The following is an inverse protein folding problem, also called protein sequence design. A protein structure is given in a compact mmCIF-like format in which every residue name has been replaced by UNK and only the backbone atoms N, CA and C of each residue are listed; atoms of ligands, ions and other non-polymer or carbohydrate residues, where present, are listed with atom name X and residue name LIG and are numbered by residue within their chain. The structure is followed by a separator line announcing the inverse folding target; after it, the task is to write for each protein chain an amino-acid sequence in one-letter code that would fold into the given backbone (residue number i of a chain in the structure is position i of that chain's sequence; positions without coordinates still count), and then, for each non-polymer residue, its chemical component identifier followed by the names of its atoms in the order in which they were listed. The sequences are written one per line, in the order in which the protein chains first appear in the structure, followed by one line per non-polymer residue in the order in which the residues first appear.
data_IF_168619567323
#
_entry.id   IF_168619567323
#
_cell.length_a   1.000
_cell.length_b   1.000
_cell.length_c   1.000
_cell.angle_alpha   90.00
_cell.angle_beta   90.00
_cell.angle_gamma   90.00
#
_symmetry.space_group_name_H-M   'P 1'
#
loop_
_entity.id
_entity.type
_entity.pdbx_description
1 polymer ?
#
# COMPACT_ATOMS: atom_id res chain seq x y z
N UNK A 1 -7.98 -8.17 61.53
CA UNK A 1 -7.55 -8.53 62.88
C UNK A 1 -5.84 -9.00 62.44
N UNK A 2 -5.16 -9.13 63.94
CA UNK A 2 -3.93 -9.12 63.25
C UNK A 2 -2.74 -10.70 63.81
N UNK A 3 -1.95 -10.78 63.80
CA UNK A 3 -1.31 -11.92 64.54
C UNK A 3 -0.51 -12.91 63.28
N UNK A 4 0.46 -12.54 62.55
CA UNK A 4 2.12 -12.78 63.09
C UNK A 4 2.43 -14.22 62.61
N UNK A 5 3.84 -14.63 62.43
CA UNK A 5 4.63 -15.85 62.10
C UNK A 5 5.15 -15.88 63.86
N UNK A 6 7.03 -16.77 63.30
CA UNK A 6 7.37 -17.08 62.58
C UNK A 6 8.25 -18.66 63.04
N UNK A 7 8.49 -19.57 62.53
CA UNK A 7 10.19 -20.04 62.57
C UNK A 7 10.42 -21.62 62.18
N UNK A 8 11.26 -21.50 61.28
CA UNK A 8 12.06 -22.36 61.43
C UNK A 8 13.03 -23.45 62.35
N UNK A 9 13.18 -24.68 62.25
CA UNK A 9 14.59 -25.58 62.16
C UNK A 9 14.60 -26.46 61.13
N UNK A 10 16.21 -26.60 60.46
CA UNK A 10 17.43 -26.45 60.75
C UNK A 10 17.55 -28.24 61.18
N UNK A 11 18.34 -28.94 59.64
CA UNK A 11 19.09 -30.02 59.69
C UNK A 11 19.91 -30.49 58.83
N UNK A 12 21.29 -29.98 59.00
CA UNK A 12 22.58 -30.68 58.11
C UNK A 12 22.54 -32.10 57.86
N UNK A 13 23.81 -32.62 56.88
CA UNK A 13 24.45 -31.91 55.75
C UNK A 13 25.27 -33.16 55.31
N UNK A 14 26.02 -32.83 54.40
CA UNK A 14 27.18 -33.98 53.67
C UNK A 14 26.26 -34.05 52.28
N UNK A 15 27.50 -33.43 51.02
CA UNK A 15 28.93 -33.27 50.83
C UNK A 15 29.33 -34.98 50.40
N UNK A 16 29.77 -35.85 49.17
CA UNK A 16 30.84 -34.78 47.61
C UNK A 16 30.71 -35.56 46.96
N UNK A 17 30.63 -35.69 45.99
CA UNK A 17 32.06 -34.79 45.21
C UNK A 17 31.81 -34.68 43.45
N UNK A 18 32.16 -34.03 42.83
CA UNK A 18 32.32 -34.23 41.26
C UNK A 18 33.64 -34.53 40.72
N UNK A 19 33.84 -35.33 39.80
CA UNK A 19 34.80 -35.58 38.58
C UNK A 19 35.15 -36.26 37.85
N UNK A 20 35.61 -36.32 36.61
CA UNK A 20 35.43 -36.75 35.24
C UNK A 20 36.73 -37.51 34.82
N UNK A 21 36.38 -38.67 33.70
CA UNK A 21 37.68 -39.21 32.52
C UNK A 21 36.20 -39.78 31.81
N UNK A 22 36.97 -39.03 30.36
CA UNK A 22 37.74 -38.73 28.96
C UNK A 22 37.49 -40.03 28.49
N UNK A 23 37.35 -40.46 27.24
CA UNK A 23 37.86 -40.89 26.16
C UNK A 23 37.35 -40.59 24.87
N UNK A 24 38.60 -40.50 23.83
CA UNK A 24 38.91 -39.85 22.58
C UNK A 24 38.95 -40.51 21.36
N UNK A 25 38.10 -39.99 20.44
CA UNK A 25 38.26 -40.64 18.67
C UNK A 25 38.23 -39.63 17.82
N UNK A 26 38.90 -38.95 16.85
CA UNK A 26 39.25 -38.11 15.91
C UNK A 26 38.70 -38.90 14.73
N UNK A 27 38.02 -38.33 13.80
CA UNK A 27 37.65 -38.09 11.72
C UNK A 27 38.44 -38.95 11.26
N UNK A 28 37.51 -39.22 10.78
CA UNK A 28 37.77 -38.39 8.93
C UNK A 28 36.18 -37.63 8.06
N UNK A 29 36.56 -36.95 7.50
CA UNK A 29 35.92 -36.02 7.05
C UNK A 29 34.95 -36.98 5.22
N UNK A 30 33.72 -37.07 4.91
CA UNK A 30 33.13 -37.68 3.75
C UNK A 30 32.00 -36.85 3.08
N UNK A 31 32.58 -36.08 2.35
CA UNK A 31 31.36 -35.58 0.97
C UNK A 31 29.94 -35.17 1.02
N UNK A 32 30.43 -34.27 0.44
CA UNK A 32 28.70 -33.24 -0.20
C UNK A 32 28.10 -34.86 -1.39
N UNK A 33 27.17 -34.56 -0.69
CA UNK A 33 25.90 -36.02 -2.17
C UNK A 33 25.19 -34.82 -2.94
N UNK A 34 25.33 -34.65 -3.96
CA UNK A 34 24.64 -34.03 -4.74
C UNK A 34 22.86 -33.99 -4.78
N UNK A 35 22.00 -33.42 -4.30
CA UNK A 35 20.41 -33.11 -4.11
C UNK A 35 19.82 -33.68 -5.68
N UNK A 36 19.64 -34.93 -5.48
CA UNK A 36 18.68 -35.81 -6.90
C UNK A 36 17.47 -34.48 -7.17
N UNK A 37 17.24 -33.37 -7.54
CA UNK A 37 15.94 -32.55 -7.98
C UNK A 37 15.00 -32.87 -8.66
N UNK A 38 13.97 -33.52 -7.43
CA UNK A 38 12.40 -34.40 -8.16
C UNK A 38 12.20 -32.77 -9.02
N UNK A 39 11.84 -33.15 -10.15
CA UNK A 39 10.89 -32.30 -10.64
C UNK A 39 9.43 -32.09 -10.49
N UNK A 40 8.90 -30.13 -10.03
CA UNK A 40 7.81 -30.02 -9.89
C UNK A 40 7.23 -29.68 -11.58
N UNK A 41 6.22 -30.49 -11.44
CA UNK A 41 4.87 -30.34 -12.39
C UNK A 41 4.29 -29.47 -11.79
N UNK A 42 4.68 -28.08 -12.26
CA UNK A 42 3.23 -27.02 -11.95
C UNK A 42 3.64 -25.75 -12.58
N UNK A 43 4.09 -26.24 -13.96
CA UNK A 43 4.13 -25.30 -15.52
C UNK A 43 2.60 -24.47 -15.37
N UNK A 44 2.78 -23.32 -14.83
CA UNK A 44 1.10 -22.39 -15.50
C UNK A 44 1.89 -21.98 -17.42
N UNK A 45 1.08 -21.28 -17.99
CA UNK A 45 1.38 -20.78 -18.69
C UNK A 45 2.38 -19.81 -19.18
N UNK A 46 3.26 -20.22 -19.79
CA UNK A 46 4.45 -19.10 -19.57
C UNK A 46 4.57 -17.99 -20.37
N UNK A 47 3.48 -16.85 -20.68
CA UNK A 47 3.21 -16.56 -21.79
C UNK A 47 2.52 -14.72 -20.96
N UNK A 48 2.99 -14.90 -19.65
CA UNK A 48 3.14 -13.17 -18.93
C UNK A 48 4.41 -13.35 -18.27
N UNK A 49 5.43 -13.27 -19.03
CA UNK A 49 6.57 -13.03 -18.19
C UNK A 49 6.61 -11.41 -18.16
N UNK A 50 6.35 -11.24 -16.51
CA UNK A 50 6.80 -9.70 -16.28
C UNK A 50 7.86 -9.73 -15.90
N UNK A 51 8.89 -9.28 -16.92
CA UNK A 51 9.95 -8.43 -17.21
C UNK A 51 10.50 -7.42 -16.15
N UNK A 52 10.27 -7.44 -14.71
CA UNK A 52 11.24 -6.72 -13.94
C UNK A 52 12.76 -6.46 -14.44
N UNK A 53 13.33 -6.07 -15.91
CA UNK A 53 14.75 -6.38 -16.29
C UNK A 53 15.05 -4.97 -15.30
N UNK A 54 16.34 -5.30 -14.34
CA UNK A 54 17.42 -4.57 -13.35
C UNK A 54 18.21 -3.77 -14.56
N UNK A 55 17.46 -2.98 -15.15
CA UNK A 55 18.67 -1.76 -15.97
C UNK A 55 19.78 -1.31 -15.67
N UNK A 56 20.85 -1.82 -15.76
CA UNK A 56 22.33 -1.21 -14.98
C UNK A 56 21.92 0.29 -14.17
N UNK A 57 22.75 1.24 -13.93
CA UNK A 57 22.51 2.78 -13.69
C UNK A 57 23.77 3.12 -14.65
N UNK A 58 22.86 3.68 -16.05
CA UNK A 58 24.37 4.36 -16.75
C UNK A 58 24.55 5.96 -16.31
N UNK A 59 25.64 6.11 -16.17
CA UNK A 59 25.90 6.85 -15.24
C UNK A 59 25.58 8.50 -16.13
N UNK A 60 24.77 8.87 -16.94
CA UNK A 60 24.90 9.60 -17.77
C UNK A 60 24.13 10.46 -17.83
N UNK A 61 22.33 10.26 -17.17
CA UNK A 61 21.05 11.22 -16.81
C UNK A 61 21.34 12.05 -15.72
N UNK A 62 22.19 12.16 -14.93
CA UNK A 62 22.93 12.82 -13.68
C UNK A 62 23.10 14.34 -13.57
N UNK A 63 23.13 14.83 -14.85
CA UNK A 63 24.09 16.41 -14.80
C UNK A 63 22.23 17.16 -15.24
N UNK A 64 21.83 17.35 -14.10
CA UNK A 64 20.52 18.85 -14.40
C UNK A 64 20.31 18.94 -12.92
N UNK A 65 21.32 18.78 -11.76
CA UNK A 65 21.05 18.96 -10.34
C UNK A 65 22.21 20.24 -9.61
N UNK A 66 22.95 20.55 -10.01
CA UNK A 66 23.76 21.01 -9.49
C UNK A 66 24.72 21.88 -9.84
N UNK A 67 24.76 23.24 -9.77
CA UNK A 67 24.91 25.08 -9.83
C UNK A 67 24.64 26.11 -9.06
N UNK A 68 24.67 26.01 -8.01
CA UNK A 68 24.58 27.28 -7.75
C UNK A 68 24.91 27.05 -6.05
N UNK A 69 26.22 27.29 -5.10
CA UNK A 69 26.67 28.03 -4.49
C UNK A 69 28.35 27.80 -4.30
N UNK A 70 28.66 29.22 -4.20
CA UNK A 70 29.78 29.59 -3.64
C UNK A 70 30.45 31.36 -3.84
N UNK A 71 30.70 32.30 -3.63
CA UNK A 71 30.57 32.24 -2.09
C UNK A 71 31.45 33.65 -1.89
N UNK A 72 31.68 33.88 -0.51
CA UNK A 72 32.03 35.19 -0.37
C UNK A 72 31.86 36.48 -0.09
N UNK A 73 32.30 37.11 0.07
CA UNK A 73 32.13 39.30 0.27
C UNK A 73 32.72 39.99 0.53
N UNK A 74 32.34 41.55 0.31
CA UNK A 74 32.63 42.40 0.77
C UNK A 74 33.32 43.19 0.31
N UNK A 75 32.68 44.96 0.60
CA UNK A 75 33.47 46.40 0.27
C UNK A 75 33.74 46.94 -1.24
N UNK A 76 33.20 48.23 -1.42
CA UNK A 76 34.01 49.64 -2.38
C UNK A 76 32.20 50.00 -2.53
N UNK A 77 32.89 51.58 -2.79
CA UNK A 77 31.68 52.62 -2.66
C UNK A 77 32.11 53.30 -4.10
N UNK A 78 30.89 54.37 -4.09
CA UNK A 78 30.34 55.07 -4.91
C UNK A 78 30.51 55.03 -6.49
N UNK A 79 29.39 55.14 -7.52
CA UNK A 79 28.75 56.41 -7.53
C UNK A 79 27.18 56.57 -7.94
N UNK A 80 26.00 57.12 -7.87
CA UNK A 80 25.26 57.63 -8.54
C UNK A 80 25.53 58.55 -10.12
N UNK A 81 25.03 58.88 -11.19
CA UNK A 81 23.19 58.88 -10.82
C UNK A 81 22.89 58.85 -12.30
N UNK A 82 21.30 58.10 -12.47
CA UNK A 82 20.11 57.86 -13.53
C UNK A 82 20.71 58.20 -15.22
N UNK A 83 19.44 57.60 -15.28
CA UNK A 83 18.84 57.94 -16.77
C UNK A 83 17.44 56.70 -16.83
N UNK A 84 16.58 57.58 -17.00
CA UNK A 84 14.98 56.92 -16.99
C UNK A 84 14.77 56.51 -18.30
N UNK A 85 13.90 55.37 -18.74
CA UNK A 85 13.55 54.91 -20.23
C UNK A 85 13.02 53.78 -20.10
N UNK A 86 11.64 53.86 -20.44
CA UNK A 86 10.85 52.83 -21.36
C UNK A 86 11.10 51.23 -20.91
N UNK A 87 9.82 50.46 -20.68
CA UNK A 87 9.63 49.12 -20.60
C UNK A 87 9.01 48.60 -21.61
N UNK A 88 9.22 48.15 -22.81
CA UNK A 88 7.84 46.93 -23.02
C UNK A 88 7.83 45.92 -22.70
N UNK A 89 6.73 45.53 -22.66
CA UNK A 89 6.51 43.90 -22.69
C UNK A 89 6.29 43.01 -23.63
N UNK A 90 7.18 42.26 -23.54
CA UNK A 90 7.34 40.66 -23.96
C UNK A 90 7.79 40.05 -23.30
N UNK A 91 7.12 38.34 -23.44
CA UNK A 91 7.59 36.95 -23.28
C UNK A 91 8.80 36.63 -23.41
N UNK A 92 9.80 36.35 -22.47
CA UNK A 92 11.01 36.18 -22.65
C UNK A 92 10.71 33.90 -23.32
N UNK A 93 10.77 34.09 -24.67
CA UNK A 93 10.51 32.72 -25.26
C UNK A 93 11.89 32.12 -25.39
N UNK A 94 12.09 30.85 -25.15
CA UNK A 94 13.40 30.15 -24.48
C UNK A 94 13.71 30.12 -25.93
N UNK A 95 14.83 30.88 -26.25
CA UNK A 95 15.49 30.84 -27.65
C UNK A 95 16.49 29.87 -27.72
N UNK A 96 16.08 28.87 -27.73
CA UNK A 96 17.27 27.29 -27.75
C UNK A 96 17.58 27.33 -29.05
N UNK A 97 19.04 28.54 -29.84
CA UNK A 97 20.05 28.44 -30.94
C UNK A 97 20.35 27.02 -30.76
N UNK A 98 20.10 25.59 -31.23
CA UNK A 98 21.06 24.55 -31.40
C UNK A 98 20.69 24.70 -32.95
N UNK A 99 22.20 24.21 -33.98
CA UNK A 99 21.94 24.14 -35.15
C UNK A 99 22.59 22.58 -35.49
N UNK A 100 21.09 21.94 -35.92
CA UNK A 100 21.18 20.87 -36.13
C UNK A 100 19.47 20.23 -36.76
N UNK A 101 18.82 20.29 -37.59
CA UNK A 101 17.92 19.81 -37.95
C UNK A 101 17.59 18.32 -37.65
N UNK A 102 16.80 17.92 -36.70
CA UNK A 102 16.22 16.35 -36.74
C UNK A 102 14.53 16.70 -36.13
N UNK A 103 14.03 16.69 -37.54
CA UNK A 103 12.60 17.14 -37.27
C UNK A 103 12.03 15.87 -35.64
N UNK A 104 11.62 17.07 -34.95
CA UNK A 104 11.12 16.56 -33.44
C UNK A 104 10.02 16.06 -33.99
N UNK A 105 9.17 15.44 -34.59
CA UNK A 105 7.81 15.48 -34.83
C UNK A 105 7.12 14.33 -34.07
N UNK A 106 8.45 13.71 -33.25
CA UNK A 106 7.69 12.50 -32.31
C UNK A 106 7.53 13.31 -31.01
N UNK A 107 8.15 14.53 -30.89
CA UNK A 107 8.23 15.17 -29.91
C UNK A 107 7.20 16.22 -29.78
N UNK A 108 6.61 16.63 -30.54
CA UNK A 108 5.24 17.30 -31.01
C UNK A 108 4.16 16.81 -31.03
N UNK A 109 4.31 15.54 -31.82
CA UNK A 109 3.37 14.33 -31.11
C UNK A 109 3.31 14.15 -29.68
N UNK A 110 4.46 14.02 -29.06
CA UNK A 110 4.13 13.73 -27.79
C UNK A 110 3.69 14.86 -27.15
N UNK A 111 4.06 16.30 -27.34
CA UNK A 111 3.55 17.48 -27.09
C UNK A 111 2.02 17.67 -26.91
N UNK A 112 1.55 16.93 -28.30
CA UNK A 112 0.30 17.24 -28.62
C UNK A 112 -0.72 16.45 -28.39
N UNK A 113 -0.38 14.98 -27.84
CA UNK A 113 -0.86 14.48 -27.13
C UNK A 113 -1.08 14.58 -25.79
N UNK A 114 0.05 14.88 -24.98
CA UNK A 114 -0.13 15.69 -23.52
C UNK A 114 -1.09 16.85 -23.41
N UNK A 115 -1.49 17.73 -24.44
CA UNK A 115 -2.40 18.49 -24.33
C UNK A 115 -4.13 17.66 -24.40
N UNK A 116 -3.96 16.89 -25.67
CA UNK A 116 -5.17 16.39 -25.71
C UNK A 116 -5.47 15.18 -24.73
N UNK A 117 -4.65 15.41 -23.77
CA UNK A 117 -4.92 13.73 -23.10
C UNK A 117 -6.47 13.84 -21.73
N UNK A 118 -7.26 13.13 -21.54
CA UNK A 118 -8.25 13.53 -21.25
C UNK A 118 -8.50 13.00 -19.66
N UNK A 119 -6.63 13.02 -19.18
CA UNK A 119 -6.32 12.46 -18.13
C UNK A 119 -4.76 13.61 -17.61
N UNK A 120 -4.99 14.29 -16.33
CA UNK A 120 -3.71 14.85 -16.30
C UNK A 120 -2.24 14.22 -15.74
N UNK A 121 -1.52 14.95 -16.89
CA UNK A 121 -0.17 14.28 -17.06
C UNK A 121 0.70 14.27 -15.65
N UNK A 122 2.05 14.28 -15.92
CA UNK A 122 3.26 14.53 -15.57
C UNK A 122 3.54 16.13 -14.87
N UNK A 123 3.05 16.72 -16.42
CA UNK A 123 2.79 17.80 -16.45
C UNK A 123 2.19 19.04 -16.30
N UNK A 124 1.31 18.28 -16.12
CA UNK A 124 -0.14 19.07 -15.29
C UNK A 124 0.21 20.15 -14.03
N UNK A 125 0.37 20.97 -13.97
CA UNK A 125 1.21 22.15 -12.92
C UNK A 125 0.18 21.76 -11.37
N UNK A 126 0.60 21.08 -10.07
CA UNK A 126 0.42 21.39 -8.95
C UNK A 126 0.15 22.31 -8.09
N UNK A 127 -0.68 22.60 -7.71
CA UNK A 127 -1.62 23.83 -7.25
C UNK A 127 -0.66 23.98 -6.16
N UNK A 128 0.03 24.96 -6.08
CA UNK A 128 0.64 25.45 -4.92
C UNK A 128 0.15 25.01 -3.26
N UNK A 129 -1.42 26.01 -3.69
CA UNK A 129 -2.32 25.97 -2.56
C UNK A 129 -3.05 24.76 -2.87
N UNK A 130 -3.72 23.75 -2.26
CA UNK A 130 -4.61 22.74 -2.42
C UNK A 130 -5.57 22.73 -2.71
N UNK A 131 -6.77 22.90 -3.33
CA UNK A 131 -8.02 23.09 -4.07
C UNK A 131 -8.94 22.26 -2.96
N UNK A 132 -9.94 22.78 -3.05
CA UNK A 132 -10.84 21.92 -2.35
C UNK A 132 -11.32 20.62 -2.29
N UNK A 133 -11.54 20.54 -3.66
CA UNK A 133 -11.58 19.47 -4.76
C UNK A 133 -10.12 19.22 -5.32
N UNK A 134 -9.59 18.43 -5.17
CA UNK A 134 -8.42 17.49 -6.41
C UNK A 134 -9.07 17.43 -8.17
N UNK A 135 -8.62 17.85 -8.96
CA UNK A 135 -8.62 17.59 -10.43
C UNK A 135 -8.71 15.72 -10.02
N UNK A 136 -7.63 15.21 -9.30
CA UNK A 136 -7.36 14.07 -9.88
C UNK A 136 -8.35 13.30 -9.20
N UNK A 137 -9.38 13.85 -8.17
CA UNK A 137 -9.97 12.82 -7.26
C UNK A 137 -11.37 12.93 -7.77
N UNK A 138 -11.63 14.01 -8.74
CA UNK A 138 -12.68 14.14 -9.87
C UNK A 138 -12.80 13.39 -10.77
N UNK A 139 -11.30 12.73 -11.53
CA UNK A 139 -10.80 11.78 -12.47
C UNK A 139 -11.15 10.59 -12.13
N UNK A 140 -11.93 10.16 -10.66
CA UNK A 140 -12.42 9.30 -10.15
C UNK A 140 -13.30 8.95 -9.92
N UNK A 141 -14.23 10.17 -9.75
CA UNK A 141 -15.64 10.40 -9.65
C UNK A 141 -16.06 9.98 -11.12
N UNK A 142 -15.97 10.92 -12.39
CA UNK A 142 -16.71 11.01 -13.62
C UNK A 142 -16.91 9.72 -13.99
N UNK A 143 -15.71 8.50 -13.91
CA UNK A 143 -16.22 7.02 -14.97
C UNK A 143 -17.42 6.08 -14.06
N UNK A 144 -17.92 6.96 -12.93
CA UNK A 144 -18.98 5.78 -12.57
C UNK A 144 -20.52 5.99 -12.89
N UNK A 145 -21.03 5.45 -13.35
CA UNK A 145 -22.38 5.49 -14.04
C UNK A 145 -23.38 5.21 -13.11
N UNK A 146 -23.75 5.87 -12.43
CA UNK A 146 -24.69 6.05 -11.34
C UNK A 146 -26.25 5.70 -12.07
N UNK A 147 -26.71 5.98 -13.01
CA UNK A 147 -27.62 5.43 -13.71
C UNK A 147 -27.77 3.56 -14.03
N UNK A 148 -26.79 3.08 -14.23
CA UNK A 148 -26.20 1.75 -14.41
C UNK A 148 -26.36 1.23 -13.01
N UNK A 149 -25.85 1.70 -11.73
CA UNK A 149 -25.50 1.45 -10.53
C UNK A 149 -26.93 0.96 -10.11
N UNK A 150 -28.04 2.08 -10.08
CA UNK A 150 -29.10 2.13 -10.21
C UNK A 150 -29.83 0.65 -10.41
N UNK A 151 -30.35 0.39 -11.51
CA UNK A 151 -30.74 -0.86 -12.25
C UNK A 151 -29.60 -2.28 -11.68
N UNK A 152 -28.84 -1.64 -11.17
CA UNK A 152 -28.17 -3.74 -11.05
C UNK A 152 -27.94 -3.48 -9.11
N UNK A 153 -27.51 -2.65 -8.62
CA UNK A 153 -27.58 -2.91 -7.25
C UNK A 153 -27.46 -1.03 -6.42
N UNK A 154 -28.68 -1.37 -5.56
CA UNK A 154 -29.70 -0.88 -4.80
C UNK A 154 -28.81 0.04 -3.98
N UNK A 155 -27.92 -0.99 -2.99
CA UNK A 155 -26.79 -0.38 -1.67
C UNK A 155 -25.52 0.09 -2.38
N UNK A 156 -24.94 -0.43 -3.37
CA UNK A 156 -23.95 -0.21 -4.36
C UNK A 156 -24.81 1.78 -4.89
N UNK A 157 -25.69 1.41 -5.54
CA UNK A 157 -25.67 3.03 -6.06
C UNK A 157 -26.18 4.12 -4.94
N UNK A 158 -27.24 3.58 -3.77
CA UNK A 158 -27.41 4.74 -2.73
C UNK A 158 -25.68 5.31 -2.57
N UNK A 159 -24.91 4.37 -1.87
CA UNK A 159 -23.28 4.26 -1.28
C UNK A 159 -23.14 5.04 -2.35
N UNK A 160 -22.71 5.04 -3.56
CA UNK A 160 -21.87 5.69 -4.63
C UNK A 160 -22.55 7.45 -4.60
N UNK A 161 -23.74 7.59 -4.79
CA UNK A 161 -23.81 8.81 -5.10
C UNK A 161 -23.67 9.62 -3.47
N UNK A 162 -23.74 8.42 -2.42
CA UNK A 162 -23.41 9.42 -1.23
C UNK A 162 -22.15 9.65 -1.18
N UNK A 163 -21.05 9.00 -1.89
CA UNK A 163 -19.45 9.23 -2.15
C UNK A 163 -19.29 10.22 -3.30
N UNK A 164 -20.04 10.40 -4.33
CA UNK A 164 -20.01 11.58 -5.31
C UNK A 164 -20.29 12.99 -4.62
N UNK A 165 -21.68 12.54 -4.20
CA UNK A 165 -21.91 14.30 -3.22
C UNK A 165 -21.13 14.45 -2.20
N UNK A 166 -20.40 14.01 -1.60
CA UNK A 166 -19.32 14.36 -0.54
C UNK A 166 -18.08 14.89 -1.09
N UNK A 167 -17.97 14.22 -2.32
CA UNK A 167 -16.40 14.97 -2.71
C UNK A 167 -17.12 16.03 -3.79
N UNK A 168 -18.73 16.00 -4.18
CA UNK A 168 -18.83 17.31 -4.70
C UNK A 168 -19.14 18.66 -3.97
N UNK A 169 -19.26 18.07 -2.05
CA UNK A 169 -19.29 19.43 -1.60
C UNK A 169 -17.84 19.42 -0.75
N UNK A 170 -16.73 19.03 -1.46
CA UNK A 170 -15.82 19.23 -0.45
C UNK A 170 -15.48 18.45 0.67
N UNK A 171 -16.75 17.55 1.55
CA UNK A 171 -16.85 17.34 2.89
C UNK A 171 -15.56 15.98 2.58
N UNK A 172 -15.37 15.68 3.87
CA UNK A 172 -14.26 14.53 4.07
C UNK A 172 -15.61 13.23 4.34
N UNK A 173 -14.68 11.48 4.22
CA UNK A 173 -15.47 10.56 4.68
C UNK A 173 -16.07 10.86 5.79
N UNK A 174 -17.36 10.60 6.20
CA UNK A 174 -18.39 10.48 7.81
C UNK A 174 -18.32 8.74 8.19
N UNK A 175 -19.77 9.11 8.99
CA UNK A 175 -19.74 7.28 9.41
C UNK A 175 -20.30 6.97 8.63
N UNK A 176 -21.32 7.04 7.68
CA UNK A 176 -21.88 6.79 6.65
C UNK A 176 -21.49 6.44 5.30
N UNK A 177 -20.70 6.95 5.10
CA UNK A 177 -19.51 6.36 4.71
C UNK A 177 -18.69 5.18 4.90
N UNK A 178 -18.00 5.74 6.40
CA UNK A 178 -17.19 4.20 7.16
C UNK A 178 -18.41 2.96 6.96
N UNK A 179 -19.63 3.29 7.51
CA UNK A 179 -20.73 2.15 7.34
C UNK A 179 -21.08 1.24 6.10
N UNK A 180 -21.17 2.39 4.82
CA UNK A 180 -21.10 2.02 3.90
C UNK A 180 -19.83 1.37 3.16
N UNK A 181 -18.72 1.58 3.05
CA UNK A 181 -17.49 1.05 3.09
C UNK A 181 -17.31 -0.63 3.65
N UNK A 182 -18.13 -0.68 4.63
CA UNK A 182 -17.74 -1.92 5.62
C UNK A 182 -18.88 -3.04 5.03
N UNK A 183 -20.03 -2.26 4.57
CA UNK A 183 -21.54 -3.41 3.49
C UNK A 183 -20.78 -3.35 2.69
N UNK A 184 -20.22 -2.76 1.76
CA UNK A 184 -20.08 -3.42 0.58
C UNK A 184 -18.73 -3.98 0.11
N UNK A 185 -17.81 -4.23 1.28
CA UNK A 185 -16.51 -5.31 1.50
C UNK A 185 -16.57 -5.89 0.86
N UNK A 186 -17.39 -6.95 0.89
CA UNK A 186 -17.63 -8.04 0.78
C UNK A 186 -17.72 -8.01 -1.00
N UNK A 187 -18.63 -7.43 -1.80
CA UNK A 187 -18.62 -6.54 -2.78
C UNK A 187 -17.31 -6.38 -3.50
N UNK A 188 -16.96 -5.50 -3.19
CA UNK A 188 -15.43 -5.10 -3.30
C UNK A 188 -14.50 -5.92 -3.23
N UNK A 189 -14.33 -7.52 -2.88
CA UNK A 189 -13.59 -8.15 -2.71
C UNK A 189 -13.92 -9.50 -3.44
N UNK A 190 -15.36 -9.47 -4.20
CA UNK A 190 -15.67 -10.35 -4.77
C UNK A 190 -15.25 -9.69 -6.72
N UNK A 191 -15.26 -8.60 -6.64
CA UNK A 191 -15.16 -7.92 -7.71
C UNK A 191 -13.45 -8.31 -8.33
N UNK A 192 -12.52 -7.63 -6.58
CA UNK A 192 -11.43 -8.27 -7.02
C UNK A 192 -10.54 -9.16 -7.15
N UNK A 193 -11.30 -10.77 -6.32
CA UNK A 193 -10.65 -11.75 -7.07
C UNK A 193 -11.60 -12.07 -8.09
N UNK A 194 -12.26 -11.73 -8.99
CA UNK A 194 -12.68 -11.93 -10.42
C UNK A 194 -11.58 -11.08 -11.69
N UNK A 195 -11.16 -10.22 -10.79
CA UNK A 195 -10.28 -9.32 -11.69
C UNK A 195 -8.40 -9.34 -11.54
N UNK A 196 -8.24 -10.59 -10.33
CA UNK A 196 -7.02 -11.08 -10.12
C UNK A 196 -6.76 -12.34 -9.34
N UNK A 197 -7.24 -13.45 -10.49
CA UNK A 197 -6.90 -14.42 -10.31
C UNK A 197 -5.89 -15.01 -9.30
N UNK A 198 -6.30 -16.14 -8.29
CA UNK A 198 -5.31 -15.90 -7.10
C UNK A 198 -4.73 -15.31 -5.75
N UNK A 199 -5.76 -14.10 -5.96
CA UNK A 199 -6.04 -13.38 -4.79
C UNK A 199 -5.99 -13.38 -3.40
N UNK A 200 -7.45 -14.28 -3.72
CA UNK A 200 -8.24 -15.11 -2.52
C UNK A 200 -8.48 -14.32 -1.20
N UNK A 201 -9.03 -13.19 -1.77
CA UNK A 201 -9.46 -12.36 -0.62
C UNK A 201 -10.81 -12.63 -0.10
N UNK A 202 -10.66 -12.75 1.58
CA UNK A 202 -11.93 -12.87 2.09
C UNK A 202 -11.91 -11.64 2.95
N UNK A 203 -13.20 -11.81 3.38
CA UNK A 203 -13.81 -10.60 4.36
C UNK A 203 -14.80 -11.47 5.44
N UNK A 204 -14.34 -10.48 6.45
CA UNK A 204 -15.14 -11.07 7.86
C UNK A 204 -15.73 -10.14 8.53
N UNK A 205 -17.30 -10.39 9.26
CA UNK A 205 -18.07 -9.27 9.69
C UNK A 205 -17.28 -8.91 10.99
N UNK A 206 -16.36 -10.38 11.89
CA UNK A 206 -15.96 -9.69 12.99
C UNK A 206 -14.98 -11.35 13.11
N UNK A 207 -13.73 -10.56 14.14
CA UNK A 207 -12.50 -11.35 14.58
C UNK A 207 -13.06 -12.89 14.64
N UNK A 208 -13.86 -13.06 15.28
CA UNK A 208 -14.14 -15.10 15.53
C UNK A 208 -14.47 -15.67 14.12
N UNK A 209 -15.12 -14.98 13.18
CA UNK A 209 -15.80 -15.92 11.99
C UNK A 209 -14.15 -16.04 11.36
N UNK A 210 -13.34 -14.50 11.37
CA UNK A 210 -12.07 -14.64 10.81
C UNK A 210 -11.15 -15.64 11.42
N UNK A 211 -11.02 -15.81 12.34
CA UNK A 211 -10.04 -16.72 13.60
C UNK A 211 -10.74 -18.32 13.47
N UNK A 212 -11.97 -18.49 13.06
CA UNK A 212 -12.66 -19.96 13.25
C UNK A 212 -12.25 -20.81 11.42
N UNK A 213 -12.30 -19.45 10.43
CA UNK A 213 -12.01 -19.84 9.13
C UNK A 213 -10.86 -19.91 9.04
N UNK A 214 -9.41 -19.19 9.11
CA UNK A 214 -8.01 -19.73 9.42
C UNK A 214 -8.01 -21.02 9.71
N UNK A 215 -8.27 -21.58 11.28
CA UNK A 215 -8.46 -22.64 11.68
C UNK A 215 -8.77 -23.76 10.62
N UNK A 216 -9.71 -23.51 10.06
CA UNK A 216 -10.68 -24.73 8.78
C UNK A 216 -10.13 -24.58 8.10
N UNK A 217 -9.47 -23.64 7.59
CA UNK A 217 -8.65 -23.53 6.58
C UNK A 217 -7.33 -24.46 6.64
N UNK A 218 -6.68 -24.28 7.43
CA UNK A 218 -5.27 -24.88 7.95
C UNK A 218 -6.05 -26.43 8.42
N UNK A 219 -7.09 -26.74 8.78
CA UNK A 219 -7.33 -28.29 9.30
C UNK A 219 -7.37 -28.98 7.47
N UNK A 220 -7.88 -28.26 6.64
CA UNK A 220 -8.59 -28.26 5.25
C UNK A 220 -6.77 -28.91 4.54
N UNK A 221 -5.93 -27.79 4.88
CA UNK A 221 -4.02 -27.96 4.14
C UNK A 221 -3.62 -28.84 4.84
N UNK A 222 -3.46 -29.52 5.96
CA UNK A 222 -2.88 -30.50 6.78
C UNK A 222 -3.81 -31.69 5.95
N UNK A 223 -4.75 -32.10 5.80
CA UNK A 223 -5.78 -33.14 4.82
C UNK A 223 -5.60 -33.25 3.69
N UNK A 224 -5.48 -32.51 2.59
CA UNK A 224 -5.22 -32.30 1.57
C UNK A 224 -3.92 -32.10 0.59
N UNK A 225 -3.12 -31.65 1.81
CA UNK A 225 -1.46 -31.30 1.19
C UNK A 225 -1.36 -30.41 0.34
N UNK A 226 -2.20 -29.67 -0.39
CA UNK A 226 -2.36 -28.31 -1.32
C UNK A 226 -2.27 -27.53 -0.46
N UNK A 227 -1.35 -26.35 -0.56
CA UNK A 227 -0.94 -25.18 -0.14
C UNK A 227 -1.87 -23.78 -0.05
N UNK A 228 -2.51 -22.87 0.40
CA UNK A 228 -3.08 -22.03 0.35
C UNK A 228 -2.06 -20.18 0.53
N UNK A 229 -2.51 -19.46 -0.13
CA UNK A 229 -1.85 -18.53 0.20
C UNK A 229 -2.95 -17.77 -0.05
N UNK A 230 -3.28 -16.55 0.98
CA UNK A 230 -5.02 -15.91 0.92
C UNK A 230 -5.01 -14.74 1.48
N UNK A 231 -5.45 -13.46 1.18
CA UNK A 231 -5.87 -12.31 2.04
C UNK A 231 -7.05 -11.93 3.07
N UNK A 232 -7.25 -11.42 4.25
CA UNK A 232 -7.73 -11.46 4.75
C UNK A 232 -8.30 -9.61 4.88
N UNK A 233 -9.36 -9.14 5.01
CA UNK A 233 -9.71 -7.91 5.52
C UNK A 233 -11.21 -8.01 6.71
N UNK A 234 -10.77 -7.66 7.79
CA UNK A 234 -11.68 -8.25 8.44
C UNK A 234 -11.50 -6.84 10.02
N UNK A 235 -12.02 -6.72 10.97
CA UNK A 235 -12.18 -5.85 12.59
C UNK A 235 -11.91 -6.74 13.21
N UNK A 236 -10.16 -6.70 13.97
CA UNK A 236 -9.91 -7.38 14.77
C UNK A 236 -10.32 -7.42 16.19
N UNK A 237 -11.07 -6.36 16.67
CA UNK A 237 -11.67 -6.30 17.89
C UNK A 237 -13.18 -6.27 18.35
N UNK A 238 -13.31 -6.46 19.32
CA UNK A 238 -14.70 -6.90 19.62
C UNK A 238 -15.49 -5.24 20.01
N UNK A 239 -14.77 -4.20 20.47
CA UNK A 239 -14.83 -2.85 20.70
C UNK A 239 -14.96 -1.60 19.77
N UNK A 240 -14.39 -2.17 18.72
CA UNK A 240 -14.04 -1.45 17.75
C UNK A 240 -14.13 -2.30 16.55
N UNK A 241 -15.61 -2.43 16.12
CA UNK A 241 -15.97 -3.09 14.86
C UNK A 241 -15.98 -2.66 13.62
N UNK A 242 -15.93 -1.05 13.21
CA UNK A 242 -15.71 -0.14 12.97
C UNK A 242 -13.58 -0.40 11.89
N UNK A 243 -13.23 -0.37 13.14
CA UNK A 243 -11.63 -0.80 12.49
C UNK A 243 -10.91 -2.22 11.65
N UNK A 244 -10.68 -1.80 11.25
CA UNK A 244 -10.21 -2.98 10.00
C UNK A 244 -8.88 -2.89 9.59
N UNK A 245 -8.41 -4.17 9.84
CA UNK A 245 -6.67 -4.52 9.40
C UNK A 245 -6.99 -5.60 8.08
N UNK A 246 -5.99 -5.97 7.53
CA UNK A 246 -5.20 -6.93 6.33
C UNK A 246 -4.55 -7.54 7.21
N UNK A 247 -4.44 -9.39 6.37
CA UNK A 247 -3.54 -9.75 6.83
C UNK A 247 -3.17 -10.94 5.23
N UNK A 248 -2.02 -11.11 5.36
CA UNK A 248 -1.52 -11.84 4.04
C UNK A 248 -1.28 -13.46 5.06
N UNK A 249 -1.57 -14.19 4.41
CA UNK A 249 -1.60 -15.83 4.79
C UNK A 249 -1.63 -16.62 3.96
N UNK A 250 -0.25 -17.60 4.72
CA UNK A 250 0.32 -18.55 3.86
C UNK A 250 -0.15 -20.06 5.03
N UNK A 251 -0.92 -20.80 4.28
CA UNK A 251 -1.51 -22.08 4.91
C UNK A 251 -0.41 -23.05 4.27
N UNK A 252 0.28 -24.01 5.05
CA UNK A 252 1.25 -25.12 3.94
C UNK A 252 0.90 -26.56 5.20
N UNK A 253 1.49 -27.54 4.11
CA UNK A 253 1.22 -28.64 4.79
C UNK A 253 2.64 -28.99 5.70
N UNK A 254 3.06 -29.14 6.88
CA UNK A 254 3.48 -30.09 7.80
C UNK A 254 4.09 -28.51 8.25
N UNK A 255 3.39 -27.19 8.15
CA UNK A 255 3.77 -26.10 8.54
C UNK A 255 2.32 -25.65 9.56
N UNK A 256 3.16 -24.84 10.73
CA UNK A 256 2.30 -24.06 11.41
C UNK A 256 1.47 -22.49 10.31
N UNK A 257 0.31 -21.89 10.41
CA UNK A 257 0.36 -20.70 9.61
C UNK A 257 0.91 -19.65 9.62
N UNK A 258 1.73 -18.66 8.23
CA UNK A 258 2.10 -17.70 8.69
C UNK A 258 1.33 -16.91 8.20
N UNK A 259 1.51 -15.59 8.84
CA UNK A 259 0.15 -14.18 8.98
C UNK A 259 1.62 -13.28 8.60
N UNK A 260 1.08 -12.00 7.70
CA UNK A 260 1.54 -10.66 7.57
C UNK A 260 0.56 -10.16 7.58
N UNK A 261 0.66 -9.21 9.25
CA UNK A 261 -0.56 -8.16 9.04
C UNK A 261 -0.01 -6.95 9.04
N UNK A 262 -1.17 -5.65 8.24
CA UNK A 262 -1.21 -4.65 7.86
C UNK A 262 -1.66 -3.74 8.56
N UNK A 263 -1.41 -2.86 9.53
CA UNK A 263 -2.12 -1.59 10.29
C UNK A 263 -1.91 -0.06 9.40
N UNK A 264 -2.83 0.42 8.70
CA UNK A 264 -2.64 1.55 8.65
C UNK A 264 -3.02 3.07 9.27
N UNK A 265 -3.29 2.78 10.30
CA UNK A 265 -3.43 3.94 11.55
C UNK A 265 -1.98 3.67 12.82
N UNK A 266 -1.77 5.12 12.85
CA UNK A 266 -1.08 4.93 14.71
C UNK A 266 -1.63 4.69 15.21
N UNK A 267 -0.58 4.02 16.55
CA UNK A 267 -0.51 3.79 18.02
C UNK A 267 -0.49 2.36 17.90
N UNK A 268 -0.78 2.02 19.68
CA UNK A 268 -0.61 0.64 19.95
C UNK A 268 -1.34 -0.27 19.61
N UNK A 269 -2.47 -0.01 18.83
CA UNK A 269 -3.03 -1.20 17.88
C UNK A 269 -2.40 -2.60 17.21
N UNK A 270 -1.01 -2.20 16.78
CA UNK A 270 -0.16 -3.52 16.46
C UNK A 270 -0.01 -4.80 17.62
N UNK A 271 0.56 -3.86 19.16
CA UNK A 271 0.62 -5.04 19.91
C UNK A 271 -1.30 -5.79 20.29
N UNK A 272 -1.80 -4.76 20.13
CA UNK A 272 -3.47 -5.44 20.57
C UNK A 272 -3.71 -6.33 19.46
N UNK A 273 -3.50 -6.22 18.53
CA UNK A 273 -3.70 -7.06 17.11
C UNK A 273 -3.23 -8.64 17.34
N UNK A 274 -1.63 -8.23 17.71
CA UNK A 274 -0.95 -9.19 17.91
C UNK A 274 -1.36 -10.25 19.14
N UNK A 275 -1.30 -9.91 19.87
CA UNK A 275 -2.13 -10.54 21.66
C UNK A 275 -3.21 -11.10 20.79
N UNK A 276 -4.98 -10.56 20.35
CA UNK A 276 -5.83 -10.83 19.81
C UNK A 276 -5.32 -12.14 19.16
N UNK A 277 -4.71 -12.28 17.73
CA UNK A 277 -4.28 -12.93 16.74
C UNK A 277 -3.61 -14.41 17.49
N UNK A 278 -2.62 -14.38 18.50
CA UNK A 278 -1.90 -15.60 18.91
C UNK A 278 -3.36 -16.49 20.07
N UNK A 279 -3.77 -15.38 21.24
CA UNK A 279 -4.81 -15.74 21.71
C UNK A 279 -5.71 -16.71 21.36
N UNK A 280 -5.90 -16.00 19.70
CA UNK A 280 -7.46 -16.94 18.95
C UNK A 280 -6.31 -17.98 18.48
N UNK A 281 -5.20 -18.17 17.81
CA UNK A 281 -5.10 -18.91 17.19
C UNK A 281 -3.70 -19.56 17.43
N UNK A 282 -2.70 -19.34 18.37
CA UNK A 282 -2.14 -20.83 19.08
C UNK A 282 -1.02 -20.24 18.58
N UNK A 283 -0.48 -21.46 18.09
CA UNK A 283 1.24 -21.54 17.31
C UNK A 283 0.90 -21.27 15.91
N UNK A 284 0.67 -20.06 15.73
CA UNK A 284 1.57 -19.28 14.03
C UNK A 284 2.62 -18.67 14.02
N UNK A 285 3.33 -18.33 13.24
CA UNK A 285 4.00 -17.23 12.65
C UNK A 285 3.54 -16.01 11.93
N UNK A 286 3.55 -14.93 13.35
CA UNK A 286 2.99 -13.70 12.86
C UNK A 286 3.72 -12.45 12.91
N UNK A 287 3.81 -11.52 11.85
CA UNK A 287 4.38 -10.38 12.15
C UNK A 287 3.52 -9.27 11.45
N UNK A 288 3.30 -8.00 12.49
CA UNK A 288 2.85 -6.72 12.21
C UNK A 288 3.59 -6.10 11.36
N UNK A 289 2.88 -5.28 10.85
CA UNK A 289 3.58 -4.21 9.94
C UNK A 289 2.85 -3.17 9.95
N UNK A 290 2.88 -1.74 10.82
CA UNK A 290 2.42 -0.77 10.56
C UNK A 290 3.34 -0.08 9.67
N UNK A 291 2.16 0.77 8.50
CA UNK A 291 2.66 1.54 7.68
C UNK A 291 2.21 3.25 8.08
N UNK A 292 1.37 2.93 8.61
CA UNK A 292 1.00 4.24 9.48
C UNK A 292 0.45 5.68 8.39
N UNK A 293 -0.23 5.37 7.14
CA UNK A 293 -0.46 5.44 6.63
C UNK A 293 -1.43 6.59 6.40
N UNK A 294 -2.58 6.67 7.49
CA UNK A 294 -4.00 7.19 7.76
C UNK A 294 -4.02 7.81 9.17
N UNK A 295 -4.49 9.06 8.70
CA UNK A 295 -4.54 9.61 9.99
C UNK A 295 -6.45 10.23 10.16
N UNK A 296 -7.06 9.68 9.26
CA UNK A 296 -8.36 9.88 9.48
C UNK A 296 -8.99 8.77 10.24
N UNK A 297 -10.06 8.91 10.63
CA UNK A 297 -11.12 7.95 11.33
C UNK A 297 -11.52 6.99 10.83
N UNK A 298 -12.12 7.09 9.41
CA UNK A 298 -12.93 6.53 8.84
C UNK A 298 -12.64 6.05 7.33
N UNK A 299 -11.39 5.77 7.41
CA UNK A 299 -10.53 5.38 6.17
C UNK A 299 -9.97 3.68 5.74
N UNK A 300 -10.48 3.17 6.97
CA UNK A 300 -9.73 2.07 7.75
C UNK A 300 -9.39 0.78 6.66
N UNK A 301 -11.43 0.77 6.47
CA UNK A 301 -11.98 -0.64 5.76
C UNK A 301 -10.98 -0.51 4.28
N UNK A 302 -10.65 1.05 3.79
CA UNK A 302 -10.42 1.26 2.40
C UNK A 302 -8.69 0.68 2.29
N UNK A 303 -8.22 1.56 3.01
CA UNK A 303 -6.83 1.01 3.87
C UNK A 303 -6.45 -0.23 3.67
N UNK A 304 -7.14 -0.95 4.64
CA UNK A 304 -7.17 -2.65 4.48
C UNK A 304 -7.55 -3.46 2.88
N UNK A 305 -8.20 -2.66 2.58
CA UNK A 305 -8.54 -3.18 1.45
C UNK A 305 -7.41 -2.97 -0.08
N UNK A 306 -7.26 -1.55 0.02
CA UNK A 306 -5.96 -1.43 -0.42
C UNK A 306 -4.26 -2.25 0.25
N UNK A 307 -4.11 -2.56 1.11
CA UNK A 307 -3.05 -3.48 1.76
C UNK A 307 -3.06 -4.49 1.66
N UNK A 308 -4.18 -5.45 1.24
CA UNK A 308 -4.47 -6.66 1.01
C UNK A 308 -4.43 -6.60 -0.59
N UNK A 309 -4.78 -5.78 -1.57
CA UNK A 309 -4.05 -5.94 -3.14
C UNK A 309 -2.69 -5.47 -3.61
N UNK A 310 -1.96 -5.30 -1.97
CA UNK A 310 -0.85 -4.86 -2.25
C UNK A 310 0.04 -5.93 -2.17
N UNK A 311 -0.40 -6.50 -0.82
CA UNK A 311 0.12 -7.41 -0.76
C UNK A 311 0.33 -9.02 -1.39
N UNK A 312 -1.02 -9.23 -2.24
CA UNK A 312 -0.91 -9.96 -3.26
C UNK A 312 -0.21 -9.49 -4.82
N UNK A 313 0.03 -8.33 -4.79
CA UNK A 313 0.90 -7.63 -6.00
C UNK A 313 2.41 -7.84 -5.63
N UNK A 314 2.98 -7.87 -4.20
CA UNK A 314 4.01 -7.77 -3.70
C UNK A 314 4.42 -9.25 -3.48
N UNK A 315 3.85 -10.19 -3.94
CA UNK A 315 4.08 -11.28 -3.05
C UNK A 315 5.06 -12.51 -2.89
N UNK A 316 5.32 -12.34 -4.05
CA UNK A 316 7.06 -12.67 -4.40
C UNK A 316 7.87 -12.08 -3.93
N UNK A 317 8.30 -10.91 -4.04
CA UNK A 317 9.06 -9.62 -3.41
C UNK A 317 8.93 -8.96 -2.02
N UNK A 318 8.22 -8.88 -1.89
CA UNK A 318 7.76 -8.12 -0.08
C UNK A 318 7.43 -9.19 0.87
N UNK A 319 5.85 -9.68 0.16
CA UNK A 319 4.99 -10.57 1.54
C UNK A 319 5.57 -12.17 1.84
N UNK A 320 6.74 -12.25 0.70
CA UNK A 320 7.53 -13.63 1.01
C UNK A 320 8.86 -13.38 1.76
N UNK A 321 9.20 -12.37 1.36
CA UNK A 321 10.64 -11.63 2.55
C UNK A 321 10.18 -12.04 4.17
N UNK A 322 9.06 -11.43 4.54
CA UNK A 322 8.43 -10.93 5.41
C UNK A 322 7.49 -12.29 6.35
N UNK A 323 7.02 -13.10 5.60
CA UNK A 323 6.95 -14.72 6.06
C UNK A 323 7.80 -15.50 5.82
N UNK A 324 9.11 -15.54 5.40
CA UNK A 324 10.49 -16.11 5.47
C UNK A 324 10.76 -15.33 6.97
N UNK A 325 10.39 -13.98 7.40
CA UNK A 325 10.85 -13.61 8.79
C UNK A 325 11.95 -12.70 8.25
N UNK A 326 12.06 -12.31 7.76
CA UNK A 326 12.83 -10.78 7.36
C UNK A 326 12.57 -9.56 8.82
N UNK A 327 13.65 -9.07 9.23
CA UNK A 327 13.46 -7.94 10.09
C UNK A 327 12.96 -6.66 9.28
N UNK A 328 13.91 -6.27 8.38
CA UNK A 328 14.19 -5.44 7.65
C UNK A 328 13.61 -4.80 6.52
N UNK A 329 12.92 -5.00 6.25
CA UNK A 329 12.28 -5.81 4.77
C UNK A 329 11.30 -3.98 4.40
N UNK A 330 12.67 -3.88 2.92
CA UNK A 330 12.26 -2.13 2.78
C UNK A 330 10.38 -2.32 2.02
N UNK A 331 9.29 -1.39 2.37
CA UNK A 331 8.04 -1.21 1.93
C UNK A 331 7.92 -0.77 0.58
N UNK A 332 7.37 -1.55 -0.49
CA UNK A 332 6.96 -0.73 -1.77
C UNK A 332 6.82 -0.18 -1.70
N UNK A 333 6.76 1.17 -2.63
CA UNK A 333 6.21 2.93 -2.90
C UNK A 333 5.35 2.67 -3.48
N UNK A 334 4.39 1.46 -3.88
CA UNK A 334 3.19 1.26 -4.34
C UNK A 334 2.18 1.19 -3.18
N UNK A 335 2.56 0.99 -1.58
CA UNK A 335 1.70 0.85 -0.40
C UNK A 335 1.92 1.89 -0.38
N UNK A 336 2.70 3.03 -0.39
CA UNK A 336 2.63 4.17 0.09
C UNK A 336 1.43 5.74 -0.33
N UNK A 337 0.77 4.97 -1.71
CA UNK A 337 -0.42 5.94 -2.86
C UNK A 337 -0.51 6.68 -2.23
N UNK A 338 -1.34 5.86 -0.97
CA UNK A 338 -2.74 6.75 -0.42
C UNK A 338 -2.39 6.96 1.33
N UNK A 339 -1.25 7.44 1.51
CA UNK A 339 -0.37 8.14 2.82
C UNK A 339 -0.89 10.17 2.50
N UNK A 340 -1.95 9.54 3.99
CA UNK A 340 -2.76 11.07 3.88
C UNK A 340 -1.78 12.33 4.20
N UNK A 341 -0.50 11.89 4.84
CA UNK A 341 0.79 12.96 5.36
C UNK A 341 1.46 13.58 4.14
N UNK A 342 1.50 14.72 3.77
CA UNK A 342 2.20 15.16 2.93
C UNK A 342 3.66 15.31 3.44
N UNK A 343 3.87 15.90 4.29
CA UNK A 343 5.34 15.53 5.21
C UNK A 343 6.09 13.91 5.09
N UNK A 344 5.31 13.16 5.78
CA UNK A 344 5.32 11.48 5.47
C UNK A 344 6.85 11.47 4.31
N UNK A 345 5.54 11.84 3.25
CA UNK A 345 5.69 11.72 1.81
C UNK A 345 7.06 11.76 1.07
N UNK A 346 7.61 13.98 1.46
CA UNK A 346 8.12 14.56 1.27
C UNK A 346 9.72 14.01 2.04
N UNK A 347 9.49 13.55 3.25
CA UNK A 347 10.75 12.73 3.61
C UNK A 347 11.07 11.41 3.76
N UNK A 348 10.02 10.58 2.89
CA UNK A 348 10.63 9.35 2.62
C UNK A 348 11.47 9.04 1.67
N UNK A 349 12.29 7.85 1.77
CA UNK A 349 13.52 7.43 0.77
C UNK A 349 13.24 6.80 -0.47
N UNK A 350 11.49 7.16 -0.61
CA UNK A 350 10.98 6.57 -2.15
C UNK A 350 10.14 7.53 -2.48
N UNK A 351 10.33 8.80 -2.03
CA UNK A 351 9.36 9.84 -2.75
C UNK A 351 9.31 10.41 -4.51
N UNK A 352 10.89 10.03 -4.75
CA UNK A 352 10.73 9.88 -6.30
C UNK A 352 10.59 8.57 -7.41
N UNK A 353 10.06 7.49 -6.13
CA UNK A 353 9.91 6.13 -7.20
C UNK A 353 8.54 6.50 -7.47
N UNK A 354 8.38 5.80 -9.02
CA UNK A 354 7.14 5.73 -10.28
C UNK A 354 6.31 4.94 -9.36
N UNK A 355 5.13 5.39 -8.92
CA UNK A 355 4.09 4.93 -8.48
C UNK A 355 2.46 4.35 -9.61
N UNK A 356 2.92 4.66 -10.91
CA UNK A 356 1.93 4.24 -11.80
C UNK A 356 2.28 2.95 -12.35
N UNK A 357 1.20 2.20 -13.04
CA UNK A 357 1.74 1.14 -13.96
C UNK A 357 1.83 1.86 -15.28
N UNK A 358 1.96 3.20 -16.24
CA UNK A 358 2.59 3.72 -16.74
C UNK A 358 4.11 4.14 -15.94
N UNK A 359 5.19 3.52 -16.69
CA UNK A 359 6.88 2.95 -16.41
C UNK A 359 6.93 4.59 -17.05
N UNK A 360 7.46 4.90 -18.25
CA UNK A 360 7.83 5.61 -19.31
C UNK A 360 7.33 6.52 -20.22
N UNK A 361 5.76 6.89 -20.16
CA UNK A 361 4.53 7.37 -20.85
C UNK A 361 4.00 8.20 -20.00
N UNK A 362 3.25 9.25 -20.55
CA UNK A 362 2.43 10.17 -20.77
C UNK A 362 2.17 10.63 -18.99
N UNK A 363 1.72 9.72 -18.55
CA UNK A 363 0.62 9.55 -17.06
C UNK A 363 1.48 9.06 -15.84
N UNK A 364 2.82 9.08 -16.18
CA UNK A 364 4.11 8.58 -14.87
C UNK A 364 4.20 9.53 -13.79
N UNK A 365 3.35 8.98 -12.64
CA UNK A 365 3.68 9.65 -11.67
C UNK A 365 4.69 9.41 -10.33
N UNK A 366 5.53 10.26 -9.94
CA UNK A 366 6.05 10.20 -8.40
C UNK A 366 4.92 9.92 -7.53
N UNK A 367 5.71 9.48 -6.43
CA UNK A 367 5.15 9.06 -5.05
C UNK A 367 4.64 10.17 -4.37
N UNK A 368 5.31 11.11 -4.45
CA UNK A 368 5.68 13.14 -4.05
C UNK A 368 4.60 13.30 -4.92
N UNK A 369 5.03 13.40 -6.60
CA UNK A 369 3.32 13.68 -7.51
C UNK A 369 2.36 13.79 -7.04
N UNK A 370 2.09 12.02 -6.99
CA UNK A 370 0.81 11.46 -6.53
C UNK A 370 0.05 12.18 -5.19
N UNK A 371 1.28 12.16 -4.12
CA UNK A 371 0.24 12.58 -2.80
C UNK A 371 0.35 14.15 -2.76
N UNK A 372 0.91 14.85 -3.70
CA UNK A 372 0.83 16.42 -4.12
C UNK A 372 -0.56 16.77 -4.63
N UNK A 373 -0.62 15.70 -5.57
CA UNK A 373 -1.88 16.33 -7.08
C UNK A 373 -2.94 15.32 -6.02
N UNK A 374 -2.98 14.75 -4.92
CA UNK A 374 -4.39 14.56 -3.97
C UNK A 374 -4.69 15.69 -2.70
N UNK A 375 -3.92 16.48 -2.66
CA UNK A 375 -4.11 17.64 -1.88
C UNK A 375 -5.24 18.30 -2.08
N UNK A 376 -5.51 18.15 -0.79
CA UNK A 376 -7.44 19.03 -0.69
C UNK A 376 -7.24 20.31 0.45
N UNK A 377 -7.89 21.16 0.71
CA UNK A 377 -7.89 22.21 1.57
C UNK A 377 -9.44 21.94 2.00
N UNK A 378 -9.50 21.27 3.08
CA UNK A 378 -11.28 21.27 3.67
C UNK A 378 -11.00 22.06 4.68
N UNK A 379 -12.54 22.47 5.53
CA UNK A 379 -12.28 22.87 6.80
C UNK A 379 -11.52 22.27 8.03
N UNK A 380 -11.04 20.86 8.00
CA UNK A 380 -10.64 20.27 8.89
C UNK A 380 -9.21 20.24 8.29
N UNK A 381 -8.95 20.79 7.84
CA UNK A 381 -7.40 21.46 7.02
C UNK A 381 -6.91 20.89 6.14
N UNK A 382 -5.53 20.78 5.62
CA UNK A 382 -4.92 20.14 4.48
C UNK A 382 -4.67 18.82 5.32
N UNK A 383 -4.78 18.03 3.64
CA UNK A 383 -4.96 16.78 4.11
C UNK A 383 -4.90 15.49 2.27
N UNK A 384 -4.17 14.52 1.99
CA UNK A 384 -4.34 14.09 0.95
C UNK A 384 -5.39 12.97 0.97
N UNK A 385 -6.31 13.31 -0.29
CA UNK A 385 -7.36 12.29 -0.82
C UNK A 385 -7.25 11.12 -1.75
N UNK A 386 -6.46 10.66 -1.63
CA UNK A 386 -5.61 9.73 -2.99
C UNK A 386 -6.27 8.26 -2.51
N UNK A 387 -7.26 8.09 -0.91
CA UNK A 387 -7.39 7.02 -0.30
C UNK A 387 -9.13 6.94 -0.76
N UNK A 388 -9.92 8.45 -1.16
CA UNK A 388 -11.24 8.95 -1.72
C UNK A 388 -11.21 8.04 -2.95
N UNK A 389 -10.01 8.54 -3.75
CA UNK A 389 -9.76 8.44 -5.10
C UNK A 389 -9.68 6.49 -5.06
N UNK A 390 -9.22 6.33 -4.02
CA UNK A 390 -9.07 4.97 -4.58
C UNK A 390 -10.89 3.98 -4.00
N UNK A 391 -11.69 4.56 -2.97
CA UNK A 391 -12.92 4.30 -2.60
C UNK A 391 -13.90 4.29 -4.07
N UNK A 392 -13.69 5.13 -5.01
CA UNK A 392 -14.15 5.76 -6.37
C UNK A 392 -13.86 4.32 -6.91
N UNK A 393 -12.36 3.93 -7.47
CA UNK A 393 -12.19 3.25 -7.80
C UNK A 393 -13.00 1.90 -7.66
N UNK A 394 -12.79 1.43 -6.68
CA UNK A 394 -13.36 0.22 -5.82
C UNK A 394 -15.01 0.31 -5.83
N UNK A 395 -15.56 1.17 -5.93
CA UNK A 395 -16.90 1.66 -6.46
C UNK A 395 -17.26 1.34 -8.33
N UNK A 396 -16.13 1.92 -9.21
CA UNK A 396 -16.41 1.78 -10.62
C UNK A 396 -16.27 0.12 -10.85
N UNK A 397 -15.85 -0.25 -9.67
CA UNK A 397 -14.90 -1.77 -10.27
C UNK A 397 -15.98 -2.68 -9.55
N UNK A 398 -16.61 -2.43 -8.67
CA UNK A 398 -18.25 -3.70 -8.29
C UNK A 398 -19.18 -2.83 -9.47
N UNK A 399 -19.45 -2.03 -9.89
CA UNK A 399 -20.32 -1.76 -10.53
C UNK A 399 -20.08 -2.69 -12.22
N UNK A 400 -18.51 -1.90 -12.85
CA UNK A 400 -18.66 -3.05 -13.70
C UNK A 400 -18.30 -4.48 -13.47
N UNK A 401 -18.31 -5.10 -12.58
CA UNK A 401 -18.11 -6.67 -12.18
C UNK A 401 -20.04 -6.90 -11.74
N UNK A 402 -20.46 -6.29 -11.84
CA UNK A 402 -21.98 -6.50 -11.80
C UNK A 402 -23.04 -6.34 -13.02
N UNK A 403 -22.35 -5.50 -13.45
CA UNK A 403 -22.58 -5.52 -14.98
C UNK A 403 -22.38 -6.94 -16.19
N UNK A 404 -21.02 -7.08 -15.90
CA UNK A 404 -20.53 -8.28 -16.90
C UNK A 404 -20.97 -9.38 -16.44
N UNK A 405 -20.92 -9.57 -14.97
CA UNK A 405 -21.93 -11.03 -14.67
C UNK A 405 -23.27 -11.01 -14.62
N UNK A 406 -24.15 -9.99 -15.49
CA UNK A 406 -25.80 -10.23 -15.70
C UNK A 406 -26.50 -10.74 -14.65
N UNK A 407 -25.71 -9.85 -13.29
CA UNK A 407 -26.50 -9.87 -12.29
C UNK A 407 -27.74 -8.82 -12.17
N UNK A 408 -29.28 -9.30 -12.19
CA UNK A 408 -30.47 -8.58 -12.34
C UNK A 408 -30.01 -8.40 -10.93
N UNK A 409 -30.99 -6.93 -9.96
CA UNK A 409 -31.08 -6.31 -9.25
C UNK A 409 -32.35 -7.61 -8.66
N UNK A 410 -32.10 -8.09 -7.25
CA UNK A 410 -33.12 -8.61 -6.47
C UNK A 410 -34.43 -7.80 -6.48
N UNK A 411 -35.31 -8.05 -6.51
CA UNK A 411 -36.75 -7.20 -6.52
C UNK A 411 -36.82 -6.38 -5.15
#
# INVERSE_FOLDING_TARGET
MNISGPNRRQGTQAENTESASSSSVTNPPLQRGEGRRLRRQDALPTDIRYNANQTAASPQNARAAGRYESGASSSGANDTPQAEGSMPSSSALLQFRLPGGRNHSELEDFHTMMLNSPKASRGDAIPEKPEAIPKRLLEKMEPINLAQLALRDKDLHEYAVMVCNQVKKGEGPNSNITQGDIKLLPLFAKAENTRNPGLNLHTFKNHKDCYQAIKEQNRGIQKNKQSLSMRVVYPPFKKMPDHHIALDIQLRYGHRPSIVGFESAPGNIIDAAEREIFSALGNVKLKMVGNFLQYSKTDCTMFALNNALKAFKHHEEYTSRLHNGEKQVPIPATFLKHAQSKSFVENHPKKDTTVTKDQGGLHMETLLHRNRAYRAQRSAGQHVTSIEGFRMQEIKRAGDFLAANRVRAKP
#
